data_IF_524837322848
#
_entry.id   IF_524837322848
#
_cell.length_a   1.000
_cell.length_b   1.000
_cell.length_c   1.000
_cell.angle_alpha   90.00
_cell.angle_beta   90.00
_cell.angle_gamma   90.00
#
_symmetry.space_group_name_H-M   'P 1'
#
loop_
_entity.id
_entity.type
_entity.pdbx_description
1 polymer ?
#
# COMPACT_ATOMS: atom_id res chain seq x y z
N UNK A 1 -10.66 3.56 13.89
CA UNK A 1 -9.50 4.15 12.93
C UNK A 1 -9.87 5.13 13.09
N UNK A 2 -9.05 6.48 13.37
CA UNK A 2 -8.69 7.83 12.57
C UNK A 2 -8.15 7.75 10.78
N UNK A 3 -9.06 8.71 10.37
CA UNK A 3 -9.19 8.58 8.61
C UNK A 3 -7.62 8.61 8.31
N UNK A 4 -6.55 9.61 9.03
CA UNK A 4 -5.14 9.34 8.40
C UNK A 4 -4.41 7.93 8.62
N UNK A 5 -5.24 7.00 9.49
CA UNK A 5 -4.81 5.38 9.43
C UNK A 5 -4.08 5.09 7.44
N UNK A 6 -5.65 4.83 7.13
CA UNK A 6 -5.50 4.53 5.72
C UNK A 6 -4.68 5.25 4.68
N UNK A 7 -4.05 5.75 4.94
CA UNK A 7 -3.06 6.67 4.31
C UNK A 7 -1.69 6.20 4.91
N UNK A 8 -1.08 5.50 6.15
CA UNK A 8 0.24 5.35 6.24
C UNK A 8 0.76 4.71 5.33
N UNK A 9 0.19 3.41 4.24
CA UNK A 9 1.35 2.71 3.32
C UNK A 9 1.42 3.85 2.36
N UNK A 10 0.74 5.00 1.50
CA UNK A 10 1.32 6.11 0.72
C UNK A 10 1.78 6.91 1.35
N UNK A 11 2.18 7.04 2.59
CA UNK A 11 3.14 8.05 3.55
C UNK A 11 4.56 7.67 3.23
N UNK A 12 4.41 6.70 4.00
CA UNK A 12 5.50 5.34 3.76
C UNK A 12 6.39 5.07 2.73
N UNK A 13 5.64 4.65 1.75
CA UNK A 13 6.56 4.88 0.54
C UNK A 13 6.82 5.83 -0.38
N UNK A 14 5.65 6.60 -0.44
CA UNK A 14 6.29 7.97 -0.70
C UNK A 14 7.49 9.22 -0.04
N UNK A 15 7.76 8.53 1.13
CA UNK A 15 8.95 9.19 1.96
C UNK A 15 10.23 8.21 1.53
N UNK A 16 10.05 6.77 1.49
CA UNK A 16 11.06 5.97 0.93
C UNK A 16 11.43 6.00 -0.64
N UNK A 17 10.32 6.13 -1.68
CA UNK A 17 10.91 6.60 -2.56
C UNK A 17 11.46 8.12 -3.00
N UNK A 18 10.90 9.04 -2.56
CA UNK A 18 11.49 10.63 -2.32
C UNK A 18 13.24 10.84 -2.43
N UNK A 19 13.31 9.67 -0.67
CA UNK A 19 15.01 9.37 -0.91
C UNK A 19 15.74 9.11 -1.99
N UNK A 20 14.83 7.91 -2.57
CA UNK A 20 15.81 7.13 -3.78
C UNK A 20 15.67 7.98 -5.03
N UNK A 21 14.77 9.08 -5.07
CA UNK A 21 14.78 10.10 -6.29
C UNK A 21 16.12 10.90 -6.02
N UNK A 22 16.14 11.72 -5.07
CA UNK A 22 16.97 12.27 -4.12
C UNK A 22 18.53 12.12 -4.33
N UNK A 23 18.77 10.98 -4.10
CA UNK A 23 19.57 9.82 -4.13
C UNK A 23 20.34 9.82 -5.25
N UNK A 24 19.56 9.12 -6.58
CA UNK A 24 20.25 8.44 -7.82
C UNK A 24 19.30 9.00 -8.77
N UNK A 25 18.27 10.01 -8.78
CA UNK A 25 17.57 10.21 -10.04
C UNK A 25 15.98 9.70 -9.86
N UNK A 26 15.32 10.06 -10.76
CA UNK A 26 14.04 9.50 -10.82
C UNK A 26 14.13 8.84 -12.40
N UNK A 27 15.16 8.58 -13.16
CA UNK A 27 15.41 7.09 -14.01
C UNK A 27 15.65 5.37 -12.71
N UNK A 28 15.72 5.67 -11.63
CA UNK A 28 15.91 4.40 -11.33
C UNK A 28 14.95 4.03 -10.29
N UNK A 29 13.44 4.79 -10.12
CA UNK A 29 12.44 4.37 -10.23
C UNK A 29 11.27 3.55 -11.23
N UNK A 30 10.92 2.45 -11.02
CA UNK A 30 10.48 1.77 -11.82
C UNK A 30 8.82 2.31 -12.32
N UNK A 31 8.02 2.88 -13.07
CA UNK A 31 6.77 2.94 -13.34
C UNK A 31 5.79 2.18 -12.25
N UNK A 32 5.76 0.75 -12.64
CA UNK A 32 5.45 0.14 -11.42
C UNK A 32 5.03 0.55 -10.31
N UNK A 33 6.41 1.42 -9.28
CA UNK A 33 6.56 2.19 -8.04
C UNK A 33 5.46 2.79 -7.88
N UNK A 34 5.58 3.67 -9.21
CA UNK A 34 4.17 4.70 -9.23
C UNK A 34 2.83 5.03 -9.17
N UNK A 35 2.56 3.56 -9.66
CA UNK A 35 1.38 3.09 -9.49
C UNK A 35 0.87 2.15 -8.26
N UNK A 36 2.00 1.90 -7.71
CA UNK A 36 1.48 1.22 -5.93
C UNK A 36 1.17 2.28 -5.28
N UNK A 37 1.68 4.03 -5.31
CA UNK A 37 1.60 5.14 -4.76
C UNK A 37 0.26 5.65 -4.55
N UNK A 38 -0.35 5.39 -6.26
CA UNK A 38 -1.34 5.77 -6.90
C UNK A 38 -2.62 4.93 -5.73
N UNK A 39 -2.38 3.86 -6.09
CA UNK A 39 -3.37 2.62 -5.16
C UNK A 39 -3.12 2.72 -4.16
N UNK A 40 -2.46 3.04 -3.31
CA UNK A 40 -2.32 3.05 -1.98
C UNK A 40 -3.14 4.28 -1.59
N UNK A 41 -3.02 5.38 -2.41
CA UNK A 41 -3.48 6.99 -2.26
C UNK A 41 -5.12 6.82 -2.67
N UNK A 42 -5.29 6.16 -3.71
CA UNK A 42 -6.85 5.80 -3.81
C UNK A 42 -7.19 5.29 -2.94
N UNK A 43 -6.61 3.62 -2.28
CA UNK A 43 -7.02 3.01 -1.36
C UNK A 43 -7.51 3.27 0.12
N UNK A 44 -6.49 4.83 0.32
CA UNK A 44 -6.52 5.54 1.78
C UNK A 44 -7.77 6.51 1.24
N UNK A 45 -8.45 7.36 0.29
CA UNK A 45 -9.47 7.96 -0.03
C UNK A 45 -10.63 7.18 -0.28
N UNK A 46 -10.53 6.21 -0.66
CA UNK A 46 -12.03 5.26 -0.45
C UNK A 46 -11.96 4.38 1.24
N UNK A 47 -11.02 4.26 1.96
CA UNK A 47 -11.60 3.64 3.32
C UNK A 47 -11.88 4.88 3.80
N UNK A 48 -11.12 5.89 3.54
CA UNK A 48 -11.10 7.28 4.18
C UNK A 48 -13.46 7.89 4.64
N UNK A 49 -13.31 7.21 3.56
CA UNK A 49 -15.11 7.14 2.93
C UNK A 49 -15.60 6.24 3.29
N UNK A 50 -15.16 5.21 4.05
CA UNK A 50 -16.18 3.96 4.75
C UNK A 50 -16.45 2.92 3.36
N UNK A 51 -15.86 2.95 2.26
CA UNK A 51 -15.60 2.13 0.95
C UNK A 51 -15.01 1.45 1.37
N UNK A 52 -15.62 0.27 1.44
CA UNK A 52 -14.70 -1.68 1.69
C UNK A 52 -13.85 -1.82 0.39
N UNK A 53 -14.40 -0.96 -0.78
CA UNK A 53 -12.93 -1.75 -1.73
C UNK A 53 -11.78 -1.03 -1.74
N UNK A 54 -12.65 0.29 -1.15
CA UNK A 54 -10.86 0.23 -0.90
C UNK A 54 -9.60 -0.48 -0.15
N UNK A 55 -10.00 -1.39 0.32
CA UNK A 55 -8.85 -2.49 1.29
C UNK A 55 -8.23 -3.24 -0.28
N UNK A 56 -9.15 -3.82 -0.75
CA UNK A 56 -8.56 -4.42 -2.05
C UNK A 56 -7.43 -3.74 -3.03
N UNK A 57 -7.66 -2.37 -2.73
CA UNK A 57 -6.87 -1.75 -3.99
C UNK A 57 -5.55 -1.74 -3.12
N UNK A 58 -5.62 -1.50 -1.89
CA UNK A 58 -4.46 -1.17 -1.31
C UNK A 58 -3.68 -2.32 -0.97
N UNK A 59 -4.39 -3.83 -1.63
CA UNK A 59 -3.85 -5.00 -0.49
C UNK A 59 -3.02 -5.13 -2.56
N UNK A 60 -3.44 -4.58 -3.69
CA UNK A 60 -3.04 -5.46 -4.88
C UNK A 60 -1.25 -4.94 -5.04
N UNK A 61 -1.02 -3.79 -4.82
CA UNK A 61 0.58 -3.62 -4.44
C UNK A 61 1.23 -4.52 -3.76
N UNK A 62 0.03 -4.66 -2.11
CA UNK A 62 0.89 -5.88 -1.33
C UNK A 62 1.29 -7.07 -1.67
N UNK A 63 -0.31 -7.86 -2.65
CA UNK A 63 0.23 -8.67 -3.16
C UNK A 63 1.65 -8.48 -4.19
N UNK A 64 1.17 -7.56 -5.23
CA UNK A 64 2.45 -7.45 -6.30
C UNK A 64 4.21 -7.45 -5.33
N UNK A 65 4.21 -7.19 -4.31
CA UNK A 65 5.42 -6.98 -3.57
C UNK A 65 5.64 -8.40 -2.96
N UNK A 66 4.93 -8.94 -2.95
CA UNK A 66 5.32 -10.43 -1.87
C UNK A 66 5.35 -11.56 -3.40
N UNK A 67 4.93 -11.10 -4.49
CA UNK A 67 5.21 -11.71 -5.37
C UNK A 67 6.79 -11.48 -6.08
N UNK A 68 6.75 -10.28 -6.23
CA UNK A 68 8.39 -9.80 -6.68
C UNK A 68 9.30 -9.97 -5.45
N UNK A 69 8.85 -10.26 -4.72
CA UNK A 69 10.18 -11.01 -3.44
C UNK A 69 10.12 -12.37 -3.84
N UNK A 70 9.33 -13.08 -4.19
CA UNK A 70 9.65 -14.47 -4.42
C UNK A 70 10.46 -14.64 -6.02
N UNK A 71 10.69 -13.53 -7.05
CA UNK A 71 11.79 -13.75 -7.79
C UNK A 71 12.92 -13.14 -7.29
N UNK A 72 14.23 -14.06 -8.01
CA UNK A 72 15.23 -13.64 -8.05
C UNK A 72 15.61 -11.84 -8.87
N UNK A 73 15.01 -11.02 -8.00
CA UNK A 73 15.12 -9.88 -9.04
C UNK A 73 16.73 -8.78 -8.46
N UNK A 74 17.82 -9.40 -8.15
CA UNK A 74 18.96 -8.85 -7.21
C UNK A 74 18.82 -8.13 -6.58
N UNK A 75 17.70 -7.40 -5.75
CA UNK A 75 17.71 -6.76 -4.68
C UNK A 75 18.28 -7.29 -3.39
N UNK A 76 18.98 -6.81 -2.64
CA UNK A 76 19.65 -6.59 -1.15
C UNK A 76 18.86 -7.48 -0.53
N UNK A 77 17.64 -6.68 -0.24
CA UNK A 77 16.59 -7.28 0.73
C UNK A 77 15.07 -7.91 -0.01
N UNK A 78 14.84 -8.82 0.80
CA UNK A 78 13.70 -9.22 0.26
C UNK A 78 12.21 -8.43 0.80
N UNK A 79 11.62 -8.04 -0.30
CA UNK A 79 10.65 -7.60 -0.49
C UNK A 79 9.05 -8.01 0.54
N UNK A 80 9.68 -9.58 0.52
CA UNK A 80 8.35 -10.35 0.73
C UNK A 80 7.45 -9.72 2.18
N UNK A 81 8.65 -9.84 3.48
CA UNK A 81 8.15 -9.27 4.64
C UNK A 81 7.14 -7.97 4.47
N UNK A 82 7.97 -6.87 3.90
CA UNK A 82 7.18 -5.65 3.81
C UNK A 82 5.78 -5.67 3.00
N UNK A 83 6.36 -7.00 2.18
CA UNK A 83 4.34 -6.97 1.12
C UNK A 83 3.42 -7.72 2.30
N UNK A 84 3.55 -8.40 2.90
CA UNK A 84 3.10 -9.38 4.02
C UNK A 84 2.67 -8.16 5.46
N UNK A 85 3.08 -7.26 5.63
CA UNK A 85 2.61 -6.56 6.58
C UNK A 85 1.99 -5.49 5.97
N UNK A 86 1.95 -4.63 4.91
CA UNK A 86 1.12 -3.94 4.45
C UNK A 86 -0.26 -4.72 3.58
N UNK A 87 -0.28 -5.95 3.46
CA UNK A 87 -1.25 -6.88 2.82
C UNK A 87 -2.36 -7.03 4.26
N UNK A 88 -1.92 -7.38 5.50
CA UNK A 88 -2.29 -7.30 6.80
C UNK A 88 -2.83 -6.21 7.21
N UNK A 89 -2.40 -4.78 7.34
CA UNK A 89 -2.82 -3.98 7.28
C UNK A 89 -4.11 -3.21 6.56
N UNK A 90 -4.00 -3.82 5.39
CA UNK A 90 -5.39 -4.10 4.17
C UNK A 90 -6.64 -4.48 5.30
N UNK A 91 -6.07 -5.80 5.17
CA UNK A 91 -7.30 -6.59 5.40
C UNK A 91 -7.70 -6.08 7.13
N UNK A 92 -7.16 -5.47 7.81
CA UNK A 92 -7.74 -5.12 9.05
C UNK A 92 -8.50 -3.72 8.75
N UNK A 93 -8.25 -3.03 7.86
CA UNK A 93 -8.54 -1.40 7.44
C UNK A 93 -9.78 -1.88 6.81
N UNK A 94 -10.04 -3.07 5.91
CA UNK A 94 -10.99 -3.73 5.38
C UNK A 94 -11.96 -4.03 6.12
N UNK A 95 -11.61 -4.63 7.28
CA UNK A 95 -12.46 -5.59 8.24
C UNK A 95 -13.03 -4.24 9.56
N UNK A 96 -12.27 -3.32 9.51
CA UNK A 96 -12.65 -2.36 10.55
C UNK A 96 -13.85 -1.69 9.70
N UNK A 97 -13.83 -1.36 8.36
CA UNK A 97 -14.98 -0.78 7.49
C UNK A 97 -16.34 -1.65 7.33
N UNK A 98 -16.24 -2.46 6.61
CA UNK A 98 -16.69 -3.76 7.19
C UNK A 98 -18.15 -3.60 7.77
N UNK A 99 -17.48 -3.93 9.06
CA UNK A 99 -18.09 -3.90 10.22
C UNK A 99 -18.66 -2.72 10.53
N UNK A 100 -18.17 -1.44 10.71
CA UNK A 100 -18.58 0.12 10.94
C UNK A 100 -19.70 0.25 9.90
N UNK A 101 -19.74 -0.39 8.46
CA UNK A 101 -20.89 -0.25 7.90
C UNK A 101 -22.05 -0.78 8.26
N UNK A 102 -21.69 -2.27 8.40
CA UNK A 102 -22.60 -3.22 8.83
C UNK A 102 -23.78 -2.58 9.90
N UNK A 103 -22.93 -2.15 11.15
CA UNK A 103 -23.35 -1.44 12.33
C UNK A 103 -24.69 -0.06 11.91
N UNK A 104 -24.31 0.53 10.73
CA UNK A 104 -24.92 1.63 10.40
C UNK A 104 -26.31 1.50 9.47
N UNK A 105 -26.56 0.41 9.03
CA UNK A 105 -27.97 -0.30 8.24
C UNK A 105 -28.58 -0.90 9.72
#
# INVERSE_FOLDING_TARGET
>A
MRKIVYYIPTIIFSFFYSLVVIGGGISIISPVAAVWLVLFLTSGILLSKNIFWGSLLGALPAIHMIYMGTQETGQIINEIPIGIIVLVFYIICGSFVFFKNKKKV
#
